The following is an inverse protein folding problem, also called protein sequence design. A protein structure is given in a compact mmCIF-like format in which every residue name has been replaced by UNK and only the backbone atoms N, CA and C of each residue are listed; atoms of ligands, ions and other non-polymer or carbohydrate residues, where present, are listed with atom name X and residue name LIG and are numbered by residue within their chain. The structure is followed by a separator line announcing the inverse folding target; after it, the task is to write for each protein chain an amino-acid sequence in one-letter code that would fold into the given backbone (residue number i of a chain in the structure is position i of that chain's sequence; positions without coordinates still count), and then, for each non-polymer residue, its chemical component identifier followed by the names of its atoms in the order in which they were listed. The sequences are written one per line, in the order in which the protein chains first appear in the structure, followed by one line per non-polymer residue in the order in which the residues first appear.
data_IF_277599432040
#
_entry.id   IF_277599432040
#
_cell.length_a   1.000
_cell.length_b   1.000
_cell.length_c   1.000
_cell.angle_alpha   90.00
_cell.angle_beta   90.00
_cell.angle_gamma   90.00
#
_symmetry.space_group_name_H-M   'P 1'
#
loop_
_entity.id
_entity.type
_entity.pdbx_description
1 polymer ?
#
# COMPACT_ATOMS: atom_id res chain seq x y z
N UNK A 1 -4.33 9.06 17.01
CA UNK A 1 -3.81 7.66 17.69
C UNK A 1 -4.04 6.93 16.50
N UNK A 2 -2.89 6.39 16.05
CA UNK A 2 -2.76 5.12 14.66
C UNK A 2 -3.49 4.17 15.29
N UNK A 3 -4.06 3.86 14.54
CA UNK A 3 -5.10 2.12 14.12
C UNK A 3 -4.43 1.30 14.49
N UNK A 4 -4.66 0.52 14.84
CA UNK A 4 -4.00 -1.11 15.08
C UNK A 4 -4.06 -1.91 14.45
N UNK A 5 -5.40 -1.67 12.96
CA UNK A 5 -5.72 -2.16 12.05
C UNK A 5 -4.83 -3.27 11.31
N UNK A 6 -4.96 -4.23 10.77
CA UNK A 6 -3.82 -4.62 9.83
C UNK A 6 -4.53 -4.75 8.82
N UNK A 7 -3.42 -4.42 7.73
CA UNK A 7 -3.25 -3.95 6.17
C UNK A 7 -3.55 -5.66 5.97
N UNK A 8 -4.80 -6.19 5.01
CA UNK A 8 -4.85 -6.87 4.24
C UNK A 8 -4.48 -7.68 3.44
N UNK A 9 -3.88 -8.79 3.17
CA UNK A 9 -2.85 -9.18 2.14
C UNK A 9 -2.72 -8.33 0.86
N UNK A 10 -4.07 -8.39 0.41
CA UNK A 10 -4.26 -7.15 -1.12
C UNK A 10 -3.61 -6.21 -0.40
N UNK A 11 -3.78 -5.48 0.62
CA UNK A 11 -3.09 -3.85 0.95
C UNK A 11 -1.77 -3.78 1.49
N UNK A 12 -1.52 -5.40 1.66
CA UNK A 12 -0.21 -5.13 1.93
C UNK A 12 1.02 -5.31 0.24
N UNK A 13 -0.16 -6.18 -0.83
CA UNK A 13 0.70 -6.33 -1.52
C UNK A 13 0.94 -5.04 -2.57
N UNK A 14 -0.29 -4.56 -2.54
CA UNK A 14 -0.44 -3.34 -3.13
C UNK A 14 0.64 -1.88 -2.61
N UNK A 15 0.57 -2.11 -1.52
CA UNK A 15 1.55 -1.25 -0.88
C UNK A 15 3.01 -1.16 -1.18
N UNK A 16 3.34 -2.22 -1.11
CA UNK A 16 4.53 -3.04 -1.20
C UNK A 16 5.14 -2.65 -2.40
N UNK A 17 4.42 -2.99 -3.61
CA UNK A 17 4.28 -2.29 -5.31
C UNK A 17 4.44 -0.54 -5.61
N UNK A 18 3.78 0.03 -4.62
CA UNK A 18 3.94 1.38 -4.48
C UNK A 18 5.22 1.60 -4.46
N UNK A 19 6.26 0.66 -3.21
CA UNK A 19 7.22 1.09 -2.60
C UNK A 19 8.12 1.01 -3.95
N UNK A 20 7.83 0.21 -4.84
CA UNK A 20 8.89 -0.43 -5.87
C UNK A 20 8.83 1.04 -6.52
N UNK A 21 7.87 1.73 -6.80
CA UNK A 21 7.54 3.17 -7.78
C UNK A 21 6.36 2.71 -8.72
N UNK A 22 5.82 1.80 -8.79
CA UNK A 22 4.81 1.12 -9.70
C UNK A 22 3.46 2.23 -9.81
N UNK A 23 2.98 2.52 -11.17
CA UNK A 23 1.51 3.04 -11.12
C UNK A 23 0.95 2.13 -10.98
N UNK A 24 -0.67 2.89 -10.58
CA UNK A 24 -1.69 1.93 -10.52
C UNK A 24 -2.24 1.20 -11.57
N UNK A 25 -1.83 1.90 -12.72
CA UNK A 25 -1.75 0.99 -13.50
C UNK A 25 -1.21 -0.50 -14.23
N UNK A 26 0.09 -0.25 -13.34
CA UNK A 26 1.22 -1.17 -13.49
C UNK A 26 1.32 -2.23 -12.13
N UNK A 27 0.39 -1.98 -11.08
CA UNK A 27 -0.21 -2.82 -10.23
C UNK A 27 -1.26 -3.64 -10.04
N UNK A 28 -2.01 -2.76 -11.24
CA UNK A 28 -3.05 -3.46 -11.64
C UNK A 28 -2.94 -4.72 -12.47
N UNK A 29 -2.15 -4.69 -13.21
CA UNK A 29 -1.53 -5.75 -14.12
C UNK A 29 -0.54 -6.85 -13.38
N UNK A 30 0.19 -6.49 -12.79
CA UNK A 30 1.40 -7.26 -12.08
C UNK A 30 0.17 -8.38 -10.97
N UNK A 31 -1.02 -7.63 -10.89
CA UNK A 31 -1.34 -8.25 -9.82
C UNK A 31 -3.02 -8.88 -10.51
N UNK A 32 -2.95 -8.34 -11.64
CA UNK A 32 -3.98 -9.09 -12.34
C UNK A 32 -5.48 -8.81 -11.78
N UNK A 33 -5.37 -7.46 -11.51
CA UNK A 33 -6.78 -6.89 -10.72
C UNK A 33 -7.38 -5.73 -11.60
N UNK A 34 -8.62 -4.92 -11.29
CA UNK A 34 -8.90 -3.63 -12.32
C UNK A 34 -8.32 -2.29 -11.45
N UNK A 35 -7.80 -1.71 -12.33
CA UNK A 35 -7.51 -0.30 -11.56
C UNK A 35 -8.18 0.23 -10.86
N UNK A 36 -9.22 0.08 -10.89
CA UNK A 36 -10.71 0.57 -9.69
C UNK A 36 -9.66 -0.10 -8.16
N UNK A 37 -9.70 -1.35 -8.42
CA UNK A 37 -9.54 -2.07 -7.42
C UNK A 37 -8.05 -1.80 -6.66
N UNK A 38 -7.35 -1.29 -7.43
CA UNK A 38 -6.01 -0.98 -6.91
C UNK A 38 -6.07 0.16 -6.41
N UNK A 39 -6.76 1.13 -6.26
CA UNK A 39 -7.29 2.15 -6.05
C UNK A 39 -8.19 2.02 -4.46
N UNK A 40 -8.92 1.13 -4.70
CA UNK A 40 -9.57 1.25 -3.49
C UNK A 40 -8.86 0.33 -2.37
N UNK A 41 -7.39 -0.51 -2.64
CA UNK A 41 -6.91 -1.08 -1.95
C UNK A 41 -5.91 -0.14 -1.60
N UNK A 42 -5.43 1.19 -1.81
CA UNK A 42 -4.63 2.42 -1.75
C UNK A 42 -5.45 2.74 -1.02
N UNK A 43 -6.51 3.77 -1.26
CA UNK A 43 -7.42 4.03 0.20
C UNK A 43 -7.45 3.56 1.41
N UNK A 44 -7.96 2.58 1.08
CA UNK A 44 -8.19 1.46 2.47
C UNK A 44 -7.30 1.49 3.24
N UNK A 45 -5.88 1.44 2.76
CA UNK A 45 -4.41 1.26 3.43
C UNK A 45 -4.22 2.64 3.78
N UNK A 46 -4.70 3.81 2.89
CA UNK A 46 -4.10 5.13 3.99
C UNK A 46 -5.14 5.56 4.87
N UNK A 47 -6.30 4.90 4.66
CA UNK A 47 -7.16 4.85 6.20
C UNK A 47 -6.56 4.09 7.23
N UNK A 48 -5.57 2.95 6.95
CA UNK A 48 -5.64 2.38 7.89
C UNK A 48 -4.30 2.57 8.59
N UNK A 49 -3.58 3.15 8.12
CA UNK A 49 -2.41 3.76 8.72
C UNK A 49 -2.38 4.90 8.94
N UNK A 50 -2.89 5.92 8.84
CA UNK A 50 -3.12 7.43 8.63
C UNK A 50 -2.44 8.05 7.87
N UNK A 51 -1.51 7.52 6.93
CA UNK A 51 -0.90 7.90 5.80
C UNK A 51 -2.11 9.44 4.58
N UNK A 52 -1.75 10.65 4.68
CA UNK A 52 -2.15 10.95 3.87
C UNK A 52 -2.08 11.22 2.52
N UNK A 53 -1.30 10.57 1.99
CA UNK A 53 -0.82 10.14 0.65
C UNK A 53 -0.06 8.93 -0.10
N UNK A 54 0.27 8.44 -0.51
CA UNK A 54 0.76 7.51 -1.28
C UNK A 54 2.06 7.31 -1.33
N UNK A 55 3.03 8.74 -1.51
CA UNK A 55 4.18 8.53 -0.89
C UNK A 55 4.69 8.52 0.37
N UNK A 56 3.34 8.64 1.20
CA UNK A 56 3.65 8.69 2.73
C UNK A 56 3.84 7.12 2.70
N UNK A 57 2.58 6.51 2.27
CA UNK A 57 2.28 4.75 2.80
C UNK A 57 3.59 4.17 2.01
N UNK A 58 4.28 4.22 0.88
CA UNK A 58 5.20 3.89 0.83
C UNK A 58 6.61 4.33 1.77
N UNK A 59 6.56 4.96 2.10
CA UNK A 59 7.72 4.80 3.23
C UNK A 59 7.24 4.40 4.33
N UNK A 60 6.21 4.09 4.43
CA UNK A 60 5.49 3.47 5.82
C UNK A 60 6.21 2.38 5.39
N UNK A 61 6.05 1.48 4.13
CA UNK A 61 6.53 0.19 3.61
C UNK A 61 7.61 -0.23 4.12
N UNK A 62 8.48 1.04 3.89
CA UNK A 62 9.60 0.80 3.67
C UNK A 62 10.34 0.84 5.23
N UNK A 63 10.02 0.98 5.79
CA UNK A 63 10.33 1.27 7.31
C UNK A 63 9.56 -0.28 8.00
N UNK A 64 8.98 -0.75 7.63
CA UNK A 64 8.05 -2.11 7.84
C UNK A 64 8.74 -3.22 7.11
N UNK A 65 9.51 -3.15 6.06
CA UNK A 65 9.98 -3.97 5.70
C UNK A 65 11.85 -4.08 6.05
N UNK A 66 12.16 -2.93 6.31
CA UNK A 66 13.26 -2.55 7.10
C UNK A 66 13.35 -3.01 8.56
N UNK A 67 13.03 -4.19 8.53
CA UNK A 67 12.84 -4.41 10.28
C UNK A 67 14.51 -4.34 10.64
N UNK A 68 14.77 -3.86 11.81
CA UNK A 68 16.05 -3.76 12.21
C UNK A 68 16.04 -5.56 12.52
N UNK A 69 17.54 -5.91 12.68
CA UNK A 69 17.24 -7.19 13.18
C UNK A 69 17.67 -7.38 14.90
#
# INVERSE_FOLDING_TARGET
MVSDIPLTPAEQRVSALLLQGLSNRAIAERLVISHRTVECHISRALAKTGCVNRLELALRMLTMHSTPA
#
